data_IF_066664961860
#
_entry.id   IF_066664961860
#
_cell.length_a   1.000
_cell.length_b   1.000
_cell.length_c   1.000
_cell.angle_alpha   90.00
_cell.angle_beta   90.00
_cell.angle_gamma   90.00
#
_symmetry.space_group_name_H-M   'P 1'
#
loop_
_entity.id
_entity.type
_entity.pdbx_description
1 polymer ?
#
# COMPACT_ATOMS: atom_id res chain seq x y z
N UNK A 1 -2.93 16.83 18.65
CA UNK A 1 -3.21 16.27 17.64
C UNK A 1 -2.78 14.30 17.48
N UNK A 2 -3.41 13.41 16.60
CA UNK A 2 -2.53 12.26 16.48
C UNK A 2 -1.35 12.50 15.49
N UNK A 3 -0.56 11.52 15.55
CA UNK A 3 1.10 11.65 14.58
C UNK A 3 0.42 11.14 13.50
N UNK A 4 -0.47 10.22 13.44
CA UNK A 4 -1.19 9.75 11.85
C UNK A 4 -1.57 11.53 11.45
N UNK A 5 -2.39 11.83 11.69
CA UNK A 5 -3.37 13.36 11.51
C UNK A 5 -2.09 14.27 10.76
N UNK A 6 -1.07 14.44 11.83
CA UNK A 6 -0.23 15.22 11.58
C UNK A 6 1.06 14.84 9.88
N UNK A 7 0.99 13.35 9.72
CA UNK A 7 1.92 13.27 8.73
C UNK A 7 0.89 13.14 7.67
N UNK A 8 -0.61 13.40 7.57
CA UNK A 8 -1.94 13.20 6.63
C UNK A 8 -1.66 14.79 6.40
N UNK A 9 -1.68 15.75 7.05
CA UNK A 9 -1.47 17.15 7.26
C UNK A 9 -0.30 17.15 6.66
N UNK A 10 1.14 16.58 6.73
CA UNK A 10 1.67 16.89 5.69
C UNK A 10 1.82 16.82 4.21
N UNK A 11 1.50 15.48 4.34
CA UNK A 11 1.11 14.62 2.97
C UNK A 11 0.76 15.96 1.86
N UNK A 12 -0.81 16.64 2.18
CA UNK A 12 -1.84 17.34 1.76
C UNK A 12 -0.52 19.19 1.46
N UNK A 13 0.23 18.94 2.44
CA UNK A 13 1.00 20.34 2.04
C UNK A 13 2.61 19.86 1.09
N UNK A 14 2.92 18.70 1.42
CA UNK A 14 4.16 18.29 0.58
C UNK A 14 2.73 18.22 -1.31
N UNK A 15 1.95 17.84 -1.58
CA UNK A 15 1.44 17.62 -2.55
C UNK A 15 1.21 18.96 -3.25
N UNK A 16 1.15 20.68 -2.08
CA UNK A 16 0.48 21.71 -2.97
C UNK A 16 1.97 22.22 -3.26
N UNK A 17 2.72 21.99 -2.85
CA UNK A 17 4.25 22.45 -2.53
C UNK A 17 5.14 21.95 -3.77
N UNK A 18 4.27 21.10 -3.81
CA UNK A 18 5.50 19.46 -4.61
C UNK A 18 5.87 20.65 -5.93
N UNK A 19 5.51 21.42 -6.90
CA UNK A 19 5.49 21.75 -8.02
C UNK A 19 6.29 23.08 -8.20
N UNK A 20 6.15 23.83 -6.96
CA UNK A 20 6.92 25.47 -6.64
C UNK A 20 8.41 24.89 -5.81
N UNK A 21 8.53 23.77 -5.33
CA UNK A 21 9.81 24.11 -4.80
C UNK A 21 10.86 23.44 -5.77
N UNK A 22 11.77 24.31 -5.82
CA UNK A 22 13.08 23.82 -6.61
C UNK A 22 14.58 23.84 -6.34
N UNK A 23 15.50 22.90 -6.81
CA UNK A 23 16.41 22.85 -5.95
C UNK A 23 16.57 22.20 -4.47
N UNK A 24 17.86 22.62 -4.21
CA UNK A 24 18.02 21.37 -2.27
C UNK A 24 17.56 22.08 -1.50
N UNK A 25 18.12 23.66 -1.45
CA UNK A 25 17.75 24.48 -0.23
C UNK A 25 15.80 24.67 0.16
N UNK A 26 15.30 24.90 -1.17
CA UNK A 26 13.92 24.62 -0.94
C UNK A 26 13.37 23.53 -0.94
N UNK A 27 13.72 22.14 -1.29
CA UNK A 27 13.62 20.92 -0.99
C UNK A 27 13.99 21.11 0.45
N UNK A 28 14.61 20.97 1.31
CA UNK A 28 15.23 21.38 3.07
C UNK A 28 14.19 22.11 3.73
N UNK A 29 14.12 23.43 3.01
CA UNK A 29 13.15 24.31 3.86
C UNK A 29 11.18 23.67 3.92
N UNK A 30 11.30 23.53 2.81
CA UNK A 30 9.63 23.67 1.95
C UNK A 30 8.67 21.87 2.35
N UNK A 31 9.78 21.33 2.69
CA UNK A 31 9.59 19.31 2.64
C UNK A 31 10.22 18.79 3.64
N UNK A 32 11.82 18.78 3.82
CA UNK A 32 12.32 18.15 4.45
C UNK A 32 12.31 18.25 6.31
N UNK A 33 12.24 19.65 6.69
CA UNK A 33 12.00 20.44 8.13
C UNK A 33 10.78 20.41 8.44
N UNK A 34 9.23 20.30 7.52
CA UNK A 34 7.95 20.26 7.84
C UNK A 34 8.08 18.68 8.84
N UNK A 35 8.65 17.68 8.00
CA UNK A 35 9.02 16.33 8.42
C UNK A 35 9.29 16.22 9.31
N UNK A 36 10.65 17.10 9.81
CA UNK A 36 11.18 17.09 10.96
C UNK A 36 10.78 16.61 12.27
N UNK A 37 9.56 18.44 11.83
CA UNK A 37 8.35 18.43 12.90
C UNK A 37 7.66 17.58 13.29
N UNK A 38 7.31 16.84 12.21
CA UNK A 38 5.98 15.93 12.67
C UNK A 38 6.89 14.93 13.13
N UNK A 39 7.76 14.48 12.94
CA UNK A 39 8.20 13.40 13.69
C UNK A 39 8.90 13.68 14.94
N UNK A 40 7.88 15.05 15.59
CA UNK A 40 8.05 15.75 16.62
C UNK A 40 9.72 16.25 17.17
N UNK A 41 10.13 16.66 16.38
CA UNK A 41 11.81 17.27 16.72
C UNK A 41 11.30 19.29 16.55
N UNK A 42 12.00 19.78 17.56
CA UNK A 42 12.12 20.90 17.72
C UNK A 42 13.02 21.67 16.54
N UNK A 43 12.51 22.08 15.54
CA UNK A 43 12.96 22.48 14.12
C UNK A 43 13.89 24.18 14.58
N UNK A 44 13.00 24.48 15.64
CA UNK A 44 13.81 26.02 16.12
C UNK A 44 14.45 25.85 17.14
N UNK A 45 14.84 24.79 17.40
CA UNK A 45 16.01 24.37 18.84
C UNK A 45 17.18 24.06 17.70
N UNK A 46 18.36 25.16 18.18
CA UNK A 46 19.57 24.46 16.79
C UNK A 46 20.40 23.32 17.88
N UNK A 47 19.83 23.40 18.87
CA UNK A 47 20.56 21.81 19.59
C UNK A 47 20.25 20.88 20.09
N UNK A 48 18.57 20.97 19.08
CA UNK A 48 18.03 19.48 19.02
C UNK A 48 17.76 19.07 17.01
N UNK A 49 17.57 20.42 16.19
CA UNK A 49 17.85 20.03 15.09
C UNK A 49 19.00 21.17 14.71
N UNK A 50 20.24 20.50 14.04
CA UNK A 50 21.30 21.59 13.82
C UNK A 50 21.49 21.21 12.07
N UNK A 51 21.33 22.12 11.12
CA UNK A 51 21.33 22.01 10.11
C UNK A 51 23.12 22.49 9.60
N UNK A 52 23.26 22.06 8.76
CA UNK A 52 24.69 21.94 7.64
C UNK A 52 25.89 21.64 9.17
N UNK A 53 25.80 20.71 9.52
CA UNK A 53 26.65 20.02 10.88
C UNK A 53 27.81 19.55 10.10
N UNK A 54 28.58 20.01 10.92
CA UNK A 54 30.14 20.41 10.70
C UNK A 54 30.84 19.35 11.99
N UNK A 55 30.95 18.22 11.73
CA UNK A 55 32.23 17.79 13.02
C UNK A 55 33.69 17.87 13.19
N UNK A 56 34.24 17.29 14.08
CA UNK A 56 35.28 18.20 15.06
C UNK A 56 36.13 17.19 13.99
N UNK A 57 35.83 15.51 13.19
CA UNK A 57 36.48 14.89 12.65
C UNK A 57 36.47 15.27 10.81
N UNK A 58 35.76 16.68 10.73
CA UNK A 58 35.50 16.53 9.05
C UNK A 58 36.79 17.09 8.12
N UNK A 59 37.11 16.19 7.44
CA UNK A 59 38.06 16.63 6.53
C UNK A 59 37.53 17.96 5.35
N UNK A 60 38.38 18.63 5.22
CA UNK A 60 38.63 19.70 4.25
C UNK A 60 38.84 19.45 2.45
N UNK A 61 37.51 19.44 1.92
CA UNK A 61 37.54 19.04 0.97
C UNK A 61 37.59 20.33 0.08
N UNK A 62 38.41 20.71 -1.24
CA UNK A 62 38.04 22.09 -2.10
C UNK A 62 38.29 23.25 -0.85
N UNK A 63 38.48 23.76 0.19
CA UNK A 63 38.84 24.64 0.90
C UNK A 63 37.04 24.41 2.27
N UNK A 64 36.41 23.64 1.42
CA UNK A 64 35.41 23.57 2.71
C UNK A 64 34.98 22.19 3.24
N UNK A 65 34.35 21.96 4.25
CA UNK A 65 34.28 21.34 5.34
C UNK A 65 33.30 20.03 4.92
N UNK A 66 33.71 18.69 4.69
CA UNK A 66 32.66 18.20 4.66
C UNK A 66 31.44 18.54 6.11
N UNK A 67 29.78 18.20 5.43
CA UNK A 67 29.03 18.50 6.51
C UNK A 67 27.75 17.73 5.95
N UNK A 68 27.21 17.45 6.80
CA UNK A 68 25.43 17.18 6.72
C UNK A 68 24.45 17.94 6.77
N UNK A 69 23.71 17.87 6.23
CA UNK A 69 22.59 18.64 6.17
C UNK A 69 21.80 18.83 7.04
N UNK A 70 21.41 17.93 8.52
CA UNK A 70 20.85 18.01 9.78
C UNK A 70 21.69 16.62 10.25
N UNK A 71 21.76 17.19 11.69
CA UNK A 71 22.08 16.47 12.44
C UNK A 71 20.71 16.48 13.50
N UNK A 72 20.14 15.60 14.23
CA UNK A 72 19.27 15.38 15.26
C UNK A 72 20.02 14.81 16.34
N UNK A 73 19.43 15.51 17.73
CA UNK A 73 20.32 15.27 19.24
C UNK A 73 18.49 15.09 20.01
N UNK A 74 18.69 14.20 20.67
CA UNK A 74 18.18 13.97 22.06
C UNK A 74 18.44 14.19 22.99
N UNK A 75 18.62 14.57 23.88
CA UNK A 75 18.84 15.00 24.93
C UNK A 75 20.98 15.58 25.15
N UNK A 76 20.79 16.24 23.97
CA UNK A 76 22.31 16.95 23.34
C UNK A 76 22.88 15.50 22.93
N UNK A 77 22.39 14.40 22.72
CA UNK A 77 23.13 13.49 21.86
C UNK A 77 22.80 13.07 20.50
N UNK A 78 23.64 12.71 19.42
CA UNK A 78 23.48 12.89 18.14
C UNK A 78 23.08 11.28 17.86
N UNK A 79 21.24 11.37 17.28
CA UNK A 79 21.13 10.01 17.29
C UNK A 79 20.40 9.63 15.98
N UNK A 80 20.25 10.81 14.95
CA UNK A 80 20.11 10.53 13.85
C UNK A 80 20.76 11.71 12.65
N UNK A 81 20.76 11.38 11.60
CA UNK A 81 22.19 12.36 10.88
C UNK A 81 20.67 12.07 9.25
N UNK A 82 20.55 13.09 8.75
CA UNK A 82 19.88 13.66 7.78
C UNK A 82 20.34 14.04 6.19
N UNK A 83 20.68 13.80 5.09
CA UNK A 83 20.94 14.14 3.74
C UNK A 83 20.22 14.14 2.77
N UNK A 84 19.96 15.62 2.40
CA UNK A 84 19.15 15.86 1.55
C UNK A 84 19.39 16.29 0.17
N UNK A 85 18.71 15.85 -0.65
CA UNK A 85 18.51 16.17 -2.11
C UNK A 85 17.67 16.85 -2.79
N UNK A 86 18.08 17.45 -3.58
CA UNK A 86 16.99 17.99 -4.19
C UNK A 86 15.68 16.92 -4.91
N UNK A 87 14.42 17.80 -4.78
CA UNK A 87 13.29 17.10 -4.85
C UNK A 87 13.28 16.34 -6.36
N UNK A 88 13.82 16.47 -7.28
CA UNK A 88 13.70 15.98 -8.38
C UNK A 88 14.90 14.84 -8.34
N UNK A 89 15.39 14.68 -7.92
CA UNK A 89 16.68 14.04 -7.69
C UNK A 89 16.41 12.48 -7.10
N UNK A 90 16.77 11.22 -7.23
CA UNK A 90 16.79 10.04 -6.17
C UNK A 90 17.19 10.12 -5.11
N UNK A 91 16.85 9.71 -4.26
CA UNK A 91 17.38 9.56 -3.18
C UNK A 91 18.27 8.57 -2.57
N UNK A 92 19.40 8.59 -3.38
CA UNK A 92 20.71 7.71 -3.18
C UNK A 92 21.62 8.41 -2.26
N UNK A 93 22.15 7.42 -1.52
CA UNK A 93 23.28 7.48 -0.31
C UNK A 93 24.30 7.45 -1.33
N UNK A 94 24.98 8.15 -2.59
CA UNK A 94 26.00 7.78 -2.98
C UNK A 94 27.83 8.74 -3.10
N UNK A 95 27.29 9.93 -2.22
CA UNK A 95 28.51 10.59 -1.98
C UNK A 95 29.46 10.31 -0.40
N UNK A 96 28.92 9.14 -0.21
CA UNK A 96 29.89 8.77 0.79
C UNK A 96 29.94 9.41 2.37
N UNK A 97 29.54 10.32 2.37
CA UNK A 97 29.75 11.53 3.64
C UNK A 97 28.86 11.30 4.56
N UNK A 98 27.08 10.76 4.47
CA UNK A 98 26.29 10.60 5.29
C UNK A 98 27.06 9.07 6.04
N UNK A 99 27.85 8.18 5.15
CA UNK A 99 28.33 6.98 5.71
C UNK A 99 29.59 7.23 6.72
N UNK A 100 30.34 8.11 6.03
CA UNK A 100 31.61 8.32 7.21
C UNK A 100 30.81 9.59 8.40
N UNK A 101 30.03 10.37 8.33
CA UNK A 101 29.96 10.93 9.65
C UNK A 101 29.16 9.54 10.43
N UNK A 102 27.96 9.09 9.73
CA UNK A 102 27.64 7.93 10.10
C UNK A 102 28.87 6.87 11.19
N UNK A 103 29.30 6.59 10.58
CA UNK A 103 30.66 5.43 11.00
C UNK A 103 31.11 5.89 12.00
N UNK A 104 31.52 7.55 11.92
CA UNK A 104 32.30 7.92 13.31
C UNK A 104 31.57 8.44 14.84
N UNK A 105 30.45 9.02 14.15
CA UNK A 105 29.77 9.13 15.25
C UNK A 105 29.14 7.76 16.28
N UNK A 106 29.64 7.46 16.93
CA UNK A 106 29.26 6.19 17.95
C UNK A 106 27.44 6.66 18.28
N UNK A 107 27.51 7.34 18.78
CA UNK A 107 25.62 7.82 19.34
C UNK A 107 24.83 7.68 18.15
N UNK A 108 25.31 7.94 17.02
CA UNK A 108 23.78 7.88 15.62
C UNK A 108 24.64 6.18 15.59
N UNK A 109 22.95 6.17 15.26
CA UNK A 109 22.11 5.16 14.59
C UNK A 109 21.01 4.99 13.86
N UNK A 110 20.98 5.94 13.25
CA UNK A 110 20.02 5.84 12.07
C UNK A 110 20.50 7.06 11.16
N UNK A 111 20.32 6.74 9.85
CA UNK A 111 20.87 8.01 8.58
C UNK A 111 19.51 8.11 8.09
N UNK A 112 19.29 9.14 7.33
CA UNK A 112 18.52 9.26 6.21
C UNK A 112 19.01 10.04 4.76
N UNK A 113 18.31 9.44 4.08
CA UNK A 113 18.55 10.40 2.39
C UNK A 113 16.97 10.56 2.06
N UNK A 114 16.87 11.56 1.49
CA UNK A 114 15.41 12.12 1.43
C UNK A 114 15.80 12.84 0.51
N UNK A 115 15.03 13.25 -0.75
CA UNK A 115 14.24 14.59 -1.64
C UNK A 115 12.81 15.27 -0.92
N UNK A 116 13.02 14.82 0.24
CA UNK A 116 11.45 15.58 0.65
C UNK A 116 9.83 14.65 0.53
N UNK A 117 10.17 14.02 -0.54
CA UNK A 117 8.80 12.85 -0.74
C UNK A 117 8.98 11.15 -0.28
N UNK A 118 10.19 10.67 -0.85
CA UNK A 118 10.91 9.78 0.01
C UNK A 118 11.94 9.68 0.92
N UNK A 119 12.25 8.65 1.70
CA UNK A 119 12.73 9.16 2.95
C UNK A 119 13.28 7.67 3.06
N UNK A 120 14.37 7.29 3.19
CA UNK A 120 15.19 5.94 3.67
C UNK A 120 16.08 6.26 4.26
N UNK A 121 15.58 5.05 4.96
CA UNK A 121 16.18 4.68 6.69
C UNK A 121 17.61 3.33 6.68
N UNK A 122 18.16 4.14 7.10
CA UNK A 122 19.54 3.10 7.19
C UNK A 122 20.05 2.96 8.98
N UNK A 123 20.76 1.58 8.64
CA UNK A 123 21.51 1.53 9.94
C UNK A 123 22.74 0.87 10.49
N UNK A 124 23.28 -0.03 11.18
CA UNK A 124 24.47 -0.73 11.17
C UNK A 124 24.32 -1.71 11.40
N UNK A 125 23.29 -2.82 10.83
CA UNK A 125 22.84 -4.34 11.09
C UNK A 125 23.63 -5.25 10.85
N UNK A 126 24.96 -4.89 10.18
CA UNK A 126 25.96 -5.66 9.25
C UNK A 126 27.48 -5.59 10.24
N UNK A 127 27.65 -4.43 10.34
CA UNK A 127 29.02 -4.08 10.71
C UNK A 127 28.80 -3.09 12.07
N UNK A 128 28.68 -3.03 13.27
CA UNK A 128 28.57 -1.98 13.78
C UNK A 128 29.66 -1.10 13.46
N UNK A 129 28.94 0.43 14.02
CA UNK A 129 28.85 1.56 13.54
C UNK A 129 29.13 1.55 12.35
N UNK A 130 29.10 0.87 11.02
CA UNK A 130 29.12 0.82 9.15
C UNK A 130 27.87 1.06 9.34
N UNK A 131 27.75 2.04 8.52
CA UNK A 131 26.14 1.97 7.76
C UNK A 131 25.91 1.05 6.52
N UNK A 132 25.12 0.42 6.41
CA UNK A 132 24.46 -0.25 5.88
C UNK A 132 24.43 0.02 4.40
N UNK A 133 24.87 -0.42 3.31
CA UNK A 133 24.87 -0.23 1.92
C UNK A 133 23.07 0.15 1.59
N UNK A 134 22.27 -0.38 2.36
CA UNK A 134 20.42 -0.60 1.75
C UNK A 134 19.78 -0.03 2.80
N UNK A 135 18.84 0.54 2.30
CA UNK A 135 18.06 1.06 3.34
C UNK A 135 17.54 0.16 4.28
N UNK A 136 17.18 -0.43 5.86
CA UNK A 136 16.26 -1.22 6.01
C UNK A 136 14.43 -0.73 5.45
N UNK A 137 14.18 0.52 5.91
CA UNK A 137 12.76 1.15 5.66
C UNK A 137 12.91 1.98 4.44
N UNK A 138 11.75 2.56 4.01
CA UNK A 138 11.38 3.60 2.85
C UNK A 138 10.09 3.95 3.03
N UNK A 139 9.98 4.88 3.61
CA UNK A 139 8.58 5.71 3.51
C UNK A 139 8.29 6.64 2.20
N UNK A 140 7.65 6.55 1.99
CA UNK A 140 6.87 7.67 0.66
C UNK A 140 5.90 8.70 1.26
N UNK A 141 6.08 10.18 1.49
CA UNK A 141 5.19 11.03 2.22
C UNK A 141 4.23 10.84 1.64
N UNK A 142 4.11 10.53 0.04
CA UNK A 142 2.86 10.82 -1.06
C UNK A 142 2.29 9.21 -1.56
N UNK A 143 2.55 8.14 -0.61
CA UNK A 143 2.39 6.79 -1.10
C UNK A 143 2.11 5.82 0.14
N UNK A 144 2.11 5.73 0.91
CA UNK A 144 2.43 4.95 2.45
C UNK A 144 0.65 4.47 2.74
N UNK A 145 0.89 3.05 3.42
CA UNK A 145 0.02 2.98 4.46
C UNK A 145 -0.18 2.90 5.79
N UNK A 146 -0.80 2.19 6.52
CA UNK A 146 -0.77 2.03 7.92
C UNK A 146 0.15 1.61 8.79
N UNK A 147 0.87 0.27 8.36
CA UNK A 147 1.77 -0.20 8.41
C UNK A 147 3.72 0.74 8.13
N UNK A 148 3.36 1.38 7.48
CA UNK A 148 4.35 2.42 7.20
C UNK A 148 4.35 3.66 8.48
N UNK A 149 3.24 4.00 8.74
CA UNK A 149 2.91 5.07 9.69
C UNK A 149 3.52 4.12 11.51
N UNK A 150 2.95 3.51 11.00
CA UNK A 150 3.39 2.53 12.37
C UNK A 150 4.77 2.55 12.37
N UNK A 151 5.61 1.69 11.41
CA UNK A 151 6.77 1.77 11.49
C UNK A 151 7.97 3.16 11.58
N UNK A 152 7.42 4.54 11.18
CA UNK A 152 7.68 5.46 11.47
C UNK A 152 7.74 5.96 12.37
N UNK A 153 6.63 5.69 13.43
CA UNK A 153 6.81 5.99 14.69
C UNK A 153 7.82 5.78 16.03
N UNK A 154 9.11 4.56 15.50
CA UNK A 154 9.82 4.21 16.48
C UNK A 154 11.04 5.62 15.86
N UNK A 155 10.86 6.27 14.92
CA UNK A 155 11.73 8.00 14.74
C UNK A 155 11.24 9.02 14.83
N UNK A 156 9.91 8.65 15.86
CA UNK A 156 9.15 9.98 16.78
C UNK A 156 10.22 10.22 17.86
N UNK A 157 10.27 11.53 17.83
CA UNK A 157 11.12 11.61 19.16
C UNK A 157 10.60 11.59 20.34
N UNK A 158 9.44 11.36 20.87
CA UNK A 158 8.76 10.26 21.90
C UNK A 158 9.28 9.16 22.23
N UNK A 159 9.55 8.22 21.10
CA UNK A 159 9.67 6.68 21.07
C UNK A 159 10.78 6.66 21.14
N UNK A 160 11.88 7.18 20.42
CA UNK A 160 13.29 6.95 20.26
C UNK A 160 14.12 6.43 21.29
N UNK A 161 13.78 4.92 20.84
CA UNK A 161 14.55 3.92 21.51
C UNK A 161 15.68 2.98 20.44
N UNK A 162 17.06 3.40 20.59
CA UNK A 162 18.20 2.34 20.22
C UNK A 162 18.23 1.51 19.88
N UNK A 163 17.74 0.52 20.75
CA UNK A 163 18.03 -1.12 20.81
C UNK A 163 16.17 -1.59 20.46
N UNK A 164 15.12 -0.85 20.22
CA UNK A 164 13.98 -0.93 19.78
C UNK A 164 13.95 -0.97 17.92
N UNK A 165 15.10 0.21 17.96
CA UNK A 165 14.64 0.84 16.13
C UNK A 165 16.02 -0.70 15.98
N UNK A 166 17.03 -0.83 16.39
CA UNK A 166 18.05 -1.82 15.97
C UNK A 166 17.26 -3.53 15.74
N UNK A 167 16.61 -3.96 16.88
CA UNK A 167 15.76 -5.00 16.70
C UNK A 167 15.21 -5.22 15.50
N UNK A 168 14.08 -3.52 15.45
CA UNK A 168 12.73 -3.77 14.37
C UNK A 168 13.66 -3.50 13.12
N UNK A 169 14.58 -2.88 12.50
CA UNK A 169 15.26 -3.36 11.58
C UNK A 169 16.06 -4.29 10.48
N UNK A 170 16.42 -5.42 12.07
CA UNK A 170 16.77 -6.49 12.09
C UNK A 170 15.31 -7.35 11.55
N UNK A 171 14.68 -7.38 12.19
CA UNK A 171 13.56 -8.12 11.73
C UNK A 171 13.03 -7.92 10.20
N UNK A 172 12.64 -6.50 9.79
CA UNK A 172 12.46 -5.74 8.63
C UNK A 172 13.11 -6.71 7.61
N UNK A 173 14.61 -6.50 7.96
CA UNK A 173 15.59 -6.74 7.00
C UNK A 173 15.22 -8.70 6.67
N UNK A 174 15.54 -9.35 7.70
CA UNK A 174 15.21 -10.63 7.77
C UNK A 174 13.57 -10.93 6.91
N UNK A 175 12.80 -10.51 7.57
CA UNK A 175 11.22 -10.75 7.11
C UNK A 175 11.52 -10.87 5.46
N UNK A 176 11.72 -9.46 4.89
CA UNK A 176 11.87 -9.09 3.53
C UNK A 176 12.94 -9.67 2.82
N UNK A 177 13.84 -10.62 3.34
CA UNK A 177 15.05 -11.12 2.60
C UNK A 177 13.94 -12.88 2.82
N UNK A 178 13.69 -13.62 3.80
CA UNK A 178 12.85 -14.58 3.62
C UNK A 178 11.71 -14.04 3.19
N UNK A 179 11.06 -13.30 2.99
CA UNK A 179 9.86 -13.41 1.72
C UNK A 179 10.39 -13.51 0.66
N UNK A 180 11.16 -12.70 -0.37
CA UNK A 180 12.30 -12.95 -1.48
C UNK A 180 12.31 -14.20 -1.59
N UNK A 181 12.92 -14.88 -0.68
CA UNK A 181 13.82 -16.54 -0.63
C UNK A 181 12.78 -17.44 -0.60
N UNK A 182 11.76 -17.18 0.41
CA UNK A 182 10.42 -18.09 0.00
C UNK A 182 9.52 -17.70 -1.76
N UNK A 183 9.35 -16.71 -1.96
CA UNK A 183 8.81 -16.27 -3.38
C UNK A 183 9.69 -17.16 -4.55
N UNK A 184 11.03 -16.91 -4.30
CA UNK A 184 11.33 -17.54 -5.37
C UNK A 184 11.13 -19.06 -5.45
N UNK A 185 11.46 -19.99 -3.98
CA UNK A 185 11.24 -21.10 -4.20
C UNK A 185 9.76 -21.43 -4.42
N UNK A 186 8.94 -20.31 -4.34
CA UNK A 186 7.48 -20.94 -4.69
C UNK A 186 7.35 -21.10 -6.46
N UNK A 187 8.09 -20.22 -7.17
CA UNK A 187 8.18 -19.73 -8.39
C UNK A 187 8.90 -20.69 -9.25
N UNK A 188 10.35 -20.93 -8.48
CA UNK A 188 11.74 -22.29 -8.80
C UNK A 188 11.77 -22.79 -8.02
N UNK A 189 11.68 -23.51 -7.58
CA UNK A 189 11.95 -24.96 -6.32
C UNK A 189 13.49 -25.55 -6.83
N UNK A 190 14.21 -24.84 -5.62
CA UNK A 190 15.58 -25.29 -5.65
C UNK A 190 16.02 -26.96 -5.38
N UNK A 191 16.98 -27.13 -6.24
CA UNK A 191 17.48 -29.00 -5.85
C UNK A 191 17.10 -29.46 -4.38
N UNK A 192 17.86 -28.53 -3.54
CA UNK A 192 17.92 -28.60 -1.91
C UNK A 192 16.53 -28.82 -1.55
N UNK A 193 15.45 -27.56 -2.16
CA UNK A 193 14.30 -28.04 -1.38
C UNK A 193 13.44 -28.96 -2.14
N UNK A 194 13.82 -29.36 -3.04
CA UNK A 194 12.99 -30.49 -3.77
C UNK A 194 13.71 -31.48 -2.73
N UNK A 195 14.49 -31.86 -2.68
CA UNK A 195 15.26 -32.77 -1.92
C UNK A 195 14.99 -33.18 -0.90
N UNK A 196 14.57 -32.03 -0.03
CA UNK A 196 13.85 -31.91 1.30
C UNK A 196 12.56 -32.21 1.17
N UNK A 197 11.75 -31.86 0.53
CA UNK A 197 10.55 -32.55 0.26
C UNK A 197 10.59 -33.84 -0.13
N UNK A 198 10.94 -34.27 -0.97
CA UNK A 198 11.00 -35.73 -0.97
C UNK A 198 11.84 -36.68 0.01
N UNK A 199 12.47 -36.40 0.89
CA UNK A 199 12.53 -36.70 2.69
C UNK A 199 11.51 -36.97 3.27
N UNK A 200 11.27 -35.64 3.32
CA UNK A 200 9.67 -35.64 4.16
C UNK A 200 9.09 -36.44 3.73
N UNK A 201 7.87 -36.80 2.68
CA UNK A 201 7.32 -37.05 1.51
C UNK A 201 6.79 -38.39 2.49
N UNK A 202 7.86 -39.29 3.11
CA UNK A 202 7.59 -40.49 3.99
C UNK A 202 6.81 -40.10 5.25
N UNK A 203 7.15 -38.88 5.86
CA UNK A 203 6.26 -38.69 7.24
C UNK A 203 4.73 -38.20 6.64
N UNK A 204 4.02 -37.99 5.52
CA UNK A 204 3.15 -37.93 4.95
C UNK A 204 2.06 -38.90 4.62
N UNK A 205 3.30 -39.82 3.65
CA UNK A 205 2.77 -40.96 2.59
C UNK A 205 3.57 -42.20 3.11
N UNK A 206 3.75 -43.02 3.86
CA UNK A 206 4.80 -43.87 4.19
C UNK A 206 4.63 -44.94 3.05
N UNK A 207 3.56 -45.82 2.63
CA UNK A 207 3.76 -46.22 1.54
C UNK A 207 4.63 -45.76 -0.19
N UNK A 208 4.85 -44.33 -0.01
CA UNK A 208 5.44 -43.95 -1.24
C UNK A 208 7.26 -42.88 -0.68
N UNK A 209 7.50 -43.41 0.14
CA UNK A 209 8.61 -43.13 1.30
C UNK A 209 10.06 -43.56 -0.11
N UNK A 210 11.25 -42.91 -0.40
CA UNK A 210 12.19 -43.11 -1.24
C UNK A 210 13.17 -43.74 -0.23
N UNK A 211 13.15 -45.01 -0.42
CA UNK A 211 13.95 -45.93 0.11
C UNK A 211 15.82 -45.46 -0.04
N UNK A 212 16.14 -45.39 0.49
CA UNK A 212 18.26 -44.99 0.08
C UNK A 212 18.26 -43.05 -0.41
N UNK A 213 19.31 -43.14 -0.88
CA UNK A 213 19.77 -41.91 -0.85
C UNK A 213 18.66 -40.93 -2.17
N UNK A 214 18.72 -40.01 -1.75
CA UNK A 214 17.81 -38.98 -2.91
C UNK A 214 19.02 -38.27 -3.80
N UNK A 215 19.02 -39.44 -5.01
CA UNK A 215 20.14 -38.44 -5.93
C UNK A 215 19.17 -37.75 -6.69
N UNK A 216 20.26 -36.96 -7.89
CA UNK A 216 20.12 -36.25 -8.76
C UNK A 216 18.90 -36.16 -9.72
N UNK A 217 18.59 -37.47 -10.45
CA UNK A 217 17.66 -38.62 -11.12
C UNK A 217 16.29 -38.61 -10.69
N UNK A 218 15.92 -38.78 -8.67
CA UNK A 218 15.33 -38.67 -8.01
C UNK A 218 14.80 -37.44 -8.26
N UNK A 219 15.66 -36.40 -7.78
CA UNK A 219 14.90 -34.79 -7.75
C UNK A 219 14.73 -34.10 -8.85
N UNK A 220 14.88 -34.65 -9.89
CA UNK A 220 14.71 -34.31 -11.79
C UNK A 220 13.13 -34.96 -11.97
N UNK A 221 13.07 -35.84 -11.17
CA UNK A 221 11.68 -36.79 -11.55
C UNK A 221 10.87 -35.91 -10.75
N UNK A 222 11.13 -35.48 -9.50
CA UNK A 222 9.87 -34.98 -8.29
C UNK A 222 10.27 -33.51 -8.24
N UNK A 223 10.85 -32.97 -8.96
CA UNK A 223 10.65 -31.42 -9.58
C UNK A 223 9.69 -30.70 -10.19
N UNK A 224 8.81 -31.48 -11.20
CA UNK A 224 7.95 -30.76 -11.81
C UNK A 224 6.50 -31.44 -10.85
N UNK A 225 6.62 -32.43 -10.13
CA UNK A 225 5.15 -33.04 -9.45
C UNK A 225 5.59 -31.59 -8.31
N UNK A 226 6.81 -31.14 -7.57
CA UNK A 226 6.76 -30.28 -6.16
C UNK A 226 6.88 -29.06 -6.63
N UNK A 227 6.60 -28.37 -7.96
CA UNK A 227 5.71 -27.24 -8.61
C UNK A 227 5.04 -27.25 -8.81
N UNK A 228 3.94 -28.56 -9.39
CA UNK A 228 2.23 -28.52 -9.44
C UNK A 228 1.91 -28.81 -7.99
N UNK A 229 2.86 -29.12 -7.42
CA UNK A 229 2.24 -29.38 -5.99
C UNK A 229 1.78 -27.53 -5.07
N UNK A 230 2.85 -26.97 -5.20
CA UNK A 230 3.03 -25.79 -4.90
C UNK A 230 1.88 -25.04 -5.23
N UNK A 231 1.77 -24.62 -7.12
CA UNK A 231 0.70 -23.82 -7.45
C UNK A 231 -0.52 -24.51 -7.06
N UNK A 232 -0.70 -26.26 -6.93
CA UNK A 232 -1.73 -26.63 -6.38
C UNK A 232 -2.36 -26.00 -5.27
N UNK A 233 -1.76 -26.18 -4.31
CA UNK A 233 -1.89 -25.60 -2.92
C UNK A 233 -1.90 -24.43 -2.88
N UNK A 234 -0.84 -23.18 -3.23
CA UNK A 234 -1.37 -21.82 -3.04
C UNK A 234 -2.97 -21.32 -3.85
N UNK A 235 -3.42 -21.83 -4.82
CA UNK A 235 -4.65 -22.00 -5.95
C UNK A 235 -5.68 -22.51 -4.46
N UNK A 236 -5.54 -23.88 -4.00
CA UNK A 236 -6.45 -24.18 -2.94
C UNK A 236 -6.27 -23.25 -1.59
N UNK A 237 -5.20 -22.62 -1.43
CA UNK A 237 -5.32 -21.62 -0.42
C UNK A 237 -6.52 -20.41 -0.48
N UNK A 238 -5.35 -20.35 -2.11
CA UNK A 238 -6.46 -18.74 -2.17
C UNK A 238 -8.32 -19.01 -2.34
N UNK A 239 -8.36 -20.15 -3.17
CA UNK A 239 -9.67 -20.68 -2.75
C UNK A 239 -10.09 -20.83 -1.72
N UNK A 240 -9.80 -21.12 -0.78
CA UNK A 240 -10.04 -21.57 1.18
C UNK A 240 -10.30 -20.27 1.81
N UNK A 241 -9.09 -19.17 1.40
CA UNK A 241 -9.43 -17.94 1.93
C UNK A 241 -10.77 -17.09 1.57
N UNK A 242 -11.06 -17.35 0.17
CA UNK A 242 -12.25 -17.00 -0.69
C UNK A 242 -13.58 -18.02 -0.13
N UNK A 243 -13.61 -19.84 0.19
CA UNK A 243 -14.02 -20.42 0.78
C UNK A 243 -14.36 -20.45 2.30
N UNK A 244 -13.53 -20.04 3.24
CA UNK A 244 -13.82 -19.81 4.87
C UNK A 244 -14.59 -18.70 4.62
N UNK A 245 -14.88 -17.57 3.73
CA UNK A 245 -15.95 -16.76 3.79
C UNK A 245 -17.22 -16.88 3.22
N UNK A 246 -16.89 -18.37 2.86
CA UNK A 246 -18.38 -18.86 1.73
C UNK A 246 -18.24 -20.57 2.24
N UNK A 247 -18.96 -20.90 2.98
CA UNK A 247 -19.57 -22.47 3.36
C UNK A 247 -20.52 -22.90 2.39
N UNK A 248 -19.75 -23.46 1.48
CA UNK A 248 -19.94 -24.79 0.57
C UNK A 248 -19.20 -25.06 -0.65
N UNK A 249 -18.60 -26.22 -1.00
CA UNK A 249 -18.38 -27.12 -2.00
C UNK A 249 -18.78 -26.87 -3.41
N UNK A 250 -17.98 -26.59 -4.16
CA UNK A 250 -18.15 -26.64 -5.71
C UNK A 250 -17.16 -27.95 -5.86
N UNK A 251 -17.75 -28.78 -6.25
CA UNK A 251 -17.21 -30.06 -7.08
C UNK A 251 -17.01 -29.41 -8.83
N UNK A 252 -15.44 -29.81 -8.72
CA UNK A 252 -15.14 -29.29 -10.43
C UNK A 252 -14.91 -30.57 -10.81
N UNK A 253 -15.59 -30.97 -12.15
CA UNK A 253 -14.88 -32.06 -13.04
C UNK A 253 -13.84 -31.63 -13.35
N UNK A 254 -12.87 -32.71 -13.14
CA UNK A 254 -11.50 -32.81 -14.00
C UNK A 254 -11.56 -33.37 -15.08
N UNK A 255 -11.84 -32.94 -16.70
CA UNK A 255 -12.17 -33.50 -17.54
C UNK A 255 -10.26 -33.78 -18.33
N UNK A 256 -9.89 -34.93 -18.63
CA UNK A 256 -8.61 -35.28 -19.08
C UNK A 256 -8.56 -35.00 -20.46
N UNK A 257 -7.78 -34.22 -21.30
CA UNK A 257 -7.31 -34.94 -22.64
C UNK A 257 -7.26 -33.75 -23.39
N UNK A 258 -6.33 -32.70 -24.19
CA UNK A 258 -5.04 -33.67 -24.99
C UNK A 258 -4.15 -32.78 -25.10
N UNK A 259 -2.90 -33.41 -25.36
CA UNK A 259 -1.87 -33.25 -26.29
C UNK A 259 -0.94 -31.74 -26.10
N UNK A 260 0.13 -32.06 -26.41
CA UNK A 260 1.26 -30.79 -26.43
C UNK A 260 1.05 -30.33 -27.94
N UNK A 261 0.93 -29.36 -28.08
CA UNK A 261 1.75 -28.29 -28.65
C UNK A 261 2.26 -26.66 -28.36
N UNK A 262 3.63 -26.49 -28.47
CA UNK A 262 4.32 -25.48 -28.30
C UNK A 262 3.73 -24.52 -28.78
N UNK A 263 2.99 -23.43 -27.80
CA UNK A 263 3.07 -21.80 -28.24
C UNK A 263 3.59 -20.97 -27.56
N UNK A 264 4.52 -20.20 -27.85
CA UNK A 264 4.69 -19.30 -27.23
C UNK A 264 3.76 -18.07 -27.07
N UNK A 265 3.29 -17.89 -26.25
CA UNK A 265 2.47 -16.53 -25.89
C UNK A 265 3.09 -15.66 -24.63
N UNK A 266 3.34 -14.41 -25.28
CA UNK A 266 4.14 -13.23 -24.49
C UNK A 266 3.28 -13.05 -23.44
N UNK A 267 3.89 -12.50 -22.16
CA UNK A 267 2.72 -11.91 -21.12
C UNK A 267 2.63 -10.59 -21.69
N UNK A 268 1.09 -10.74 -22.20
CA UNK A 268 0.06 -9.29 -21.68
C UNK A 268 -0.18 -8.30 -20.82
N UNK A 269 0.51 -7.47 -20.23
CA UNK A 269 -0.19 -6.36 -19.74
C UNK A 269 -1.63 -6.46 -19.42
N UNK A 270 -2.01 -6.36 -17.82
CA UNK A 270 -3.22 -6.06 -17.92
C UNK A 270 -4.23 -4.60 -17.97
N UNK A 271 -4.17 -4.46 -19.52
CA UNK A 271 -4.88 -3.55 -19.43
C UNK A 271 -6.26 -3.37 -19.47
N UNK A 272 -6.48 -2.21 -19.06
CA UNK A 272 -7.71 -1.75 -17.97
C UNK A 272 -8.86 -1.55 -18.94
N UNK A 273 -9.79 -2.17 -19.69
CA UNK A 273 -10.16 -2.52 -20.45
C UNK A 273 -12.37 -2.22 -19.92
N UNK A 274 -12.75 -1.19 -20.27
CA UNK A 274 -14.32 -1.09 -19.46
C UNK A 274 -15.06 -2.19 -20.81
N UNK A 275 -15.81 -2.66 -19.87
CA UNK A 275 -16.83 -4.27 -20.81
C UNK A 275 -17.81 -3.27 -20.83
N UNK A 276 -18.60 -4.26 -21.73
CA UNK A 276 -19.80 -3.07 -22.27
C UNK A 276 -21.08 -3.81 -20.74
N UNK A 277 -20.59 -4.56 -19.80
CA UNK A 277 -21.70 -4.88 -18.75
C UNK A 277 -21.58 -3.74 -18.04
N UNK A 278 -20.29 -2.94 -17.67
CA UNK A 278 -19.78 -1.69 -16.83
C UNK A 278 -20.72 -0.59 -17.24
N UNK A 279 -21.05 -0.17 -18.93
CA UNK A 279 -21.44 0.63 -19.23
C UNK A 279 -22.64 0.73 -19.15
N UNK A 280 -23.46 -1.09 -19.42
CA UNK A 280 -24.90 -0.95 -19.20
C UNK A 280 -25.05 -0.62 -17.58
N UNK A 281 -24.44 -0.94 -16.48
CA UNK A 281 -24.81 -0.66 -15.12
C UNK A 281 -24.55 0.63 -15.36
N UNK A 282 -23.49 1.27 -15.64
CA UNK A 282 -23.60 3.22 -15.20
C UNK A 282 -24.73 3.55 -15.68
N UNK A 283 -25.33 3.12 -16.76
CA UNK A 283 -26.51 3.68 -17.48
C UNK A 283 -27.70 3.62 -16.74
N UNK A 284 -28.28 2.20 -16.22
CA UNK A 284 -29.08 2.19 -15.24
C UNK A 284 -29.00 2.74 -14.12
N UNK A 285 -27.92 2.85 -13.25
CA UNK A 285 -27.56 3.79 -11.93
C UNK A 285 -28.08 5.28 -12.46
N UNK A 286 -27.73 6.00 -13.64
CA UNK A 286 -27.98 7.17 -14.06
C UNK A 286 -29.06 7.22 -14.32
N UNK A 287 -29.76 6.89 -14.68
CA UNK A 287 -31.64 6.66 -14.39
C UNK A 287 -32.35 6.56 -13.36
N UNK A 288 -31.62 5.51 -12.46
CA UNK A 288 -32.01 5.50 -11.24
C UNK A 288 -31.93 6.95 -10.70
N UNK A 289 -30.82 7.25 -10.35
CA UNK A 289 -30.64 8.64 -10.11
C UNK A 289 -31.10 10.05 -10.17
N UNK A 290 -31.77 9.81 -11.49
CA UNK A 290 -32.23 11.05 -12.02
C UNK A 290 -33.50 10.74 -11.69
N UNK A 291 -34.40 10.14 -11.25
CA UNK A 291 -35.50 10.35 -10.37
C UNK A 291 -35.10 11.21 -9.12
N UNK A 292 -34.54 11.94 -8.87
CA UNK A 292 -34.30 12.29 -7.64
C UNK A 292 -34.41 13.76 -8.24
N UNK A 293 -34.91 14.66 -7.93
CA UNK A 293 -34.82 16.45 -8.69
C UNK A 293 -34.28 17.11 -7.42
N UNK A 294 -33.73 16.26 -6.23
CA UNK A 294 -33.14 17.19 -5.08
C UNK A 294 -31.50 17.53 -5.31
N UNK A 295 -31.17 17.16 -6.41
CA UNK A 295 -29.89 17.08 -6.28
C UNK A 295 -28.95 17.13 -7.45
N UNK A 296 -28.75 18.06 -8.27
CA UNK A 296 -28.17 18.08 -9.21
C UNK A 296 -26.89 17.56 -9.85
N UNK A 297 -26.20 16.83 -9.50
CA UNK A 297 -24.78 16.51 -9.95
C UNK A 297 -24.36 15.43 -11.44
N UNK A 298 -23.79 15.52 -11.75
CA UNK A 298 -23.26 14.61 -13.28
C UNK A 298 -22.28 13.99 -13.05
N UNK A 299 -22.71 12.80 -12.96
CA UNK A 299 -22.61 11.53 -12.78
C UNK A 299 -21.31 10.88 -13.72
N UNK A 300 -20.28 10.48 -13.24
CA UNK A 300 -19.34 9.74 -14.13
C UNK A 300 -18.78 8.71 -13.46
N UNK A 301 -18.10 8.12 -14.13
CA UNK A 301 -17.45 6.67 -14.02
C UNK A 301 -16.13 6.65 -14.09
N UNK A 302 -15.13 5.76 -13.30
CA UNK A 302 -14.02 5.27 -13.14
C UNK A 302 -13.44 4.27 -13.05
N UNK A 303 -13.25 3.65 -14.41
CA UNK A 303 -12.61 2.14 -14.24
C UNK A 303 -11.26 1.75 -14.00
N UNK A 304 -11.42 0.84 -13.51
CA UNK A 304 -9.47 0.34 -12.55
C UNK A 304 -9.50 -1.46 -12.88
N UNK A 305 -7.88 -1.48 -12.60
CA UNK A 305 -7.76 -2.98 -12.61
C UNK A 305 -8.71 -3.58 -11.74
N UNK A 306 -9.50 -3.25 -10.92
CA UNK A 306 -10.34 -4.17 -9.90
C UNK A 306 -11.64 -3.70 -9.84
N UNK A 307 -12.23 -3.14 -10.25
CA UNK A 307 -13.58 -2.47 -10.00
C UNK A 307 -13.90 -1.35 -10.59
N UNK A 308 -14.95 -1.31 -11.29
CA UNK A 308 -15.60 0.29 -11.39
C UNK A 308 -16.72 0.76 -10.70
N UNK A 309 -15.85 2.45 -10.73
CA UNK A 309 -15.82 3.20 -9.83
C UNK A 309 -16.93 4.34 -10.46
N UNK A 310 -18.40 4.47 -9.24
CA UNK A 310 -19.37 5.62 -9.60
C UNK A 310 -19.19 6.90 -8.82
N UNK A 311 -19.26 8.40 -9.50
CA UNK A 311 -18.55 9.37 -8.75
C UNK A 311 -19.42 10.69 -9.23
N UNK A 312 -19.90 11.66 -8.62
CA UNK A 312 -20.51 12.76 -8.84
C UNK A 312 -19.26 13.50 -9.14
N UNK A 313 -19.59 13.99 -10.35
CA UNK A 313 -18.85 15.42 -11.32
C UNK A 313 -16.62 15.14 -11.04
N UNK A 314 -16.59 14.73 -9.64
CA UNK A 314 -14.78 13.76 -9.78
C UNK A 314 -14.85 13.19 -9.21
N UNK A 315 -13.46 12.02 -9.63
CA UNK A 315 -13.55 10.82 -9.30
C UNK A 315 -13.28 10.69 -8.06
N UNK A 316 -13.15 11.36 -6.94
CA UNK A 316 -13.01 11.33 -5.31
C UNK A 316 -14.13 11.40 -4.74
N UNK A 317 -15.46 11.76 -5.50
CA UNK A 317 -16.69 11.53 -4.97
C UNK A 317 -17.42 10.19 -5.35
N UNK A 318 -16.91 9.47 -4.61
CA UNK A 318 -17.95 8.24 -5.41
C UNK A 318 -18.50 7.89 -4.29
N UNK A 319 -19.51 7.36 -4.98
CA UNK A 319 -21.20 6.21 -3.70
C UNK A 319 -21.15 5.14 -4.10
N UNK A 320 -20.59 4.61 -5.25
CA UNK A 320 -20.68 3.35 -5.51
C UNK A 320 -19.68 2.46 -6.24
N UNK A 321 -19.09 1.49 -5.95
CA UNK A 321 -18.00 0.53 -6.46
C UNK A 321 -18.56 -0.63 -6.89
N UNK A 322 -18.40 -0.78 -8.16
CA UNK A 322 -18.90 -2.22 -9.06
C UNK A 322 -17.65 -2.90 -9.06
N UNK A 323 -18.09 -4.66 -8.81
CA UNK A 323 -17.42 -5.28 -9.05
C UNK A 323 -17.72 -6.12 -9.68
N UNK A 324 -18.27 -6.09 -11.46
CA UNK A 324 -18.97 -7.40 -12.04
C UNK A 324 -18.31 -7.89 -12.60
N UNK A 325 -16.69 -8.35 -12.61
CA UNK A 325 -16.04 -9.00 -13.60
C UNK A 325 -15.43 -10.30 -12.95
N UNK A 326 -16.37 -10.32 -11.48
CA UNK A 326 -16.04 -11.27 -10.48
C UNK A 326 -17.15 -12.34 -10.83
N UNK A 327 -16.81 -13.55 -10.34
CA UNK A 327 -17.60 -15.06 -10.43
C UNK A 327 -19.36 -14.59 -9.24
N UNK A 328 -18.87 -13.51 -8.66
CA UNK A 328 -19.74 -12.59 -7.46
C UNK A 328 -19.98 -11.33 -7.51
N UNK A 329 -20.96 -11.10 -8.80
CA UNK A 329 -21.13 -9.93 -8.78
C UNK A 329 -21.18 -8.76 -6.97
N UNK A 330 -20.61 -7.81 -7.05
CA UNK A 330 -21.13 -7.02 -5.81
C UNK A 330 -20.70 -5.82 -5.95
N UNK A 331 -21.76 -4.57 -5.33
CA UNK A 331 -21.49 -3.37 -4.93
C UNK A 331 -20.95 -3.01 -3.40
N UNK A 332 -20.29 -1.89 -3.31
CA UNK A 332 -19.34 -1.62 -2.40
C UNK A 332 -19.77 -0.17 -2.12
N UNK A 333 -20.65 -0.30 -0.97
CA UNK A 333 -20.98 1.42 -0.37
C UNK A 333 -20.71 1.80 0.82
N UNK A 334 -20.65 3.47 0.99
CA UNK A 334 -20.15 3.76 2.64
C UNK A 334 -21.17 3.94 3.42
N UNK A 335 -22.14 3.15 3.35
CA UNK A 335 -23.33 3.11 4.21
C UNK A 335 -23.12 2.08 5.40
N UNK A 336 -23.14 1.98 6.68
CA UNK A 336 -23.28 0.43 7.44
C UNK A 336 -24.20 -0.21 6.93
N UNK A 337 -23.75 -1.66 7.44
CA UNK A 337 -24.51 -2.47 6.87
C UNK A 337 -25.91 -2.81 7.58
N UNK A 338 -26.14 -2.30 8.72
CA UNK A 338 -27.39 -2.18 9.39
C UNK A 338 -28.00 -0.95 8.71
N UNK A 339 -27.65 0.29 8.36
CA UNK A 339 -28.32 1.00 7.09
C UNK A 339 -28.92 -0.12 5.99
N UNK A 340 -27.89 -0.46 5.18
CA UNK A 340 -28.12 -1.48 3.79
C UNK A 340 -29.30 -2.60 4.22
N UNK A 341 -28.97 -2.99 5.18
CA UNK A 341 -29.86 -4.46 5.54
C UNK A 341 -31.43 -3.62 5.88
N UNK A 342 -31.56 -2.64 6.37
CA UNK A 342 -33.09 -1.74 6.36
C UNK A 342 -33.73 -1.28 5.15
N UNK A 343 -32.98 -1.07 4.27
CA UNK A 343 -32.88 -0.88 3.06
C UNK A 343 -33.15 -1.83 1.89
N UNK A 344 -32.43 -2.71 1.78
CA UNK A 344 -32.20 -4.40 0.87
C UNK A 344 -32.22 -5.40 1.67
N UNK A 345 -33.34 -5.85 2.44
CA UNK A 345 -33.44 -7.05 3.16
C UNK A 345 -33.47 -8.26 2.43
N UNK A 346 -33.54 -8.19 1.43
CA UNK A 346 -33.64 -9.71 0.10
C UNK A 346 -32.15 -9.60 0.06
N UNK A 347 -30.82 -9.11 0.41
CA UNK A 347 -30.01 -9.35 -0.26
C UNK A 347 -29.10 -9.56 0.71
N UNK A 348 -27.83 -9.87 0.52
CA UNK A 348 -26.82 -10.88 1.16
C UNK A 348 -25.87 -9.34 1.39
N UNK A 349 -25.32 -8.92 2.68
CA UNK A 349 -24.96 -7.30 3.22
C UNK A 349 -23.58 -8.10 4.04
N UNK A 350 -22.76 -7.90 3.60
CA UNK A 350 -21.27 -7.84 4.21
C UNK A 350 -20.54 -6.79 4.66
N UNK A 351 -19.72 -6.68 6.16
CA UNK A 351 -18.68 -5.80 6.44
C UNK A 351 -17.87 -5.30 5.74
N UNK A 352 -17.51 -4.31 5.01
CA UNK A 352 -15.79 -4.36 4.73
C UNK A 352 -14.83 -4.15 5.21
N UNK A 353 -13.68 -4.77 5.86
CA UNK A 353 -12.85 -4.31 6.81
C UNK A 353 -12.29 -2.82 6.99
N UNK A 354 -11.64 -2.16 7.14
CA UNK A 354 -11.43 -0.66 7.37
C UNK A 354 -9.95 -0.60 6.26
N UNK A 355 -9.63 -1.81 5.83
CA UNK A 355 -8.98 -1.75 4.73
C UNK A 355 -8.68 -0.70 3.30
N UNK A 356 -10.07 -0.97 3.10
CA UNK A 356 -10.61 0.20 2.11
C UNK A 356 -11.14 1.39 1.64
N UNK A 357 -10.68 1.98 2.60
CA UNK A 357 -11.40 3.24 2.71
C UNK A 357 -12.68 3.71 3.26
N UNK A 358 -13.15 4.30 3.21
CA UNK A 358 -14.45 4.84 3.92
C UNK A 358 -16.05 3.64 3.34
N UNK A 359 -15.25 2.46 2.70
CA UNK A 359 -16.32 1.27 2.27
C UNK A 359 -16.58 0.77 3.83
N UNK A 360 -17.82 1.29 4.02
CA UNK A 360 -18.65 0.43 5.12
C UNK A 360 -19.52 -0.85 4.80
N UNK A 361 -19.77 -0.97 3.61
CA UNK A 361 -20.74 -2.45 3.63
C UNK A 361 -20.47 -2.88 2.24
N UNK A 362 -21.02 -4.13 1.63
CA UNK A 362 -20.87 -4.99 0.37
C UNK A 362 -21.77 -5.80 -0.13
N UNK A 363 -22.90 -5.18 -0.93
CA UNK A 363 -23.98 -6.07 -1.32
C UNK A 363 -23.50 -7.21 -2.02
N UNK A 364 -23.94 -8.33 -2.05
CA UNK A 364 -23.66 -9.28 -3.46
C UNK A 364 -25.13 -9.24 -4.14
N UNK A 365 -24.75 -9.17 -5.76
CA UNK A 365 -25.63 -9.07 -6.77
C UNK A 365 -25.86 -10.57 -7.64
N UNK A 366 -26.50 -11.12 -8.32
CA UNK A 366 -26.59 -12.60 -9.09
C UNK A 366 -26.48 -11.53 -10.43
N UNK A 367 -26.81 -10.10 -11.22
CA UNK A 367 -26.90 -9.79 -11.93
C UNK A 367 -27.28 -8.05 -12.19
N UNK A 368 -26.89 -7.16 -13.12
CA UNK A 368 -27.24 -6.05 -13.52
C UNK A 368 -28.90 -5.51 -13.03
N UNK A 369 -29.55 -6.81 -13.73
CA UNK A 369 -30.68 -6.68 -13.40
C UNK A 369 -31.81 -6.75 -11.73
N UNK A 370 -30.84 -6.93 -10.78
CA UNK A 370 -30.64 -6.72 -9.19
C UNK A 370 -30.86 -5.15 -9.02
N UNK A 371 -30.34 -4.10 -10.03
CA UNK A 371 -30.24 -2.85 -9.40
C UNK A 371 -31.34 -2.04 -9.38
N UNK A 372 -32.51 -2.70 -10.33
CA UNK A 372 -34.16 -2.31 -9.65
C UNK A 372 -34.36 -1.99 -8.57
N UNK A 373 -34.00 -3.33 -7.52
CA UNK A 373 -34.43 -3.64 -6.57
C UNK A 373 -33.78 -3.36 -5.70
N UNK A 374 -32.52 -2.95 -5.69
CA UNK A 374 -31.47 -1.73 -5.08
C UNK A 374 -31.65 -0.39 -5.43
N UNK A 375 -32.71 0.00 -6.24
CA UNK A 375 -33.22 1.58 -6.08
C UNK A 375 -33.50 2.09 -4.65
N UNK A 376 -33.75 1.90 -3.93
CA UNK A 376 -33.42 2.30 -2.32
C UNK A 376 -32.54 2.53 -1.61
N UNK A 377 -31.00 1.64 -2.37
CA UNK A 377 -30.12 1.70 -1.19
C UNK A 377 -29.27 2.39 -2.24
N UNK A 378 -29.36 2.62 -3.58
CA UNK A 378 -28.66 3.42 -4.78
C UNK A 378 -28.98 4.77 -4.41
N UNK A 379 -29.70 5.47 -4.04
CA UNK A 379 -30.59 6.47 -4.24
C UNK A 379 -30.55 7.06 -2.66
N UNK A 380 -30.25 6.01 -1.43
CA UNK A 380 -29.40 6.72 -0.60
C UNK A 380 -27.99 6.68 -0.42
N UNK A 381 -27.39 6.06 -1.09
CA UNK A 381 -25.86 6.41 -1.33
C UNK A 381 -25.52 7.64 -1.63
N UNK A 382 -26.16 7.83 -3.23
CA UNK A 382 -26.66 9.20 -3.99
C UNK A 382 -26.34 10.39 -2.93
N UNK A 383 -27.88 10.69 -2.27
CA UNK A 383 -27.84 11.47 -1.54
C UNK A 383 -26.75 11.83 -0.13
N UNK A 384 -26.25 10.65 0.13
CA UNK A 384 -25.43 10.99 1.50
C UNK A 384 -24.04 11.05 0.79
N UNK A 385 -23.36 11.21 -0.64
CA UNK A 385 -22.64 11.52 -1.38
C UNK A 385 -23.00 12.97 -1.52
N UNK A 386 -24.03 13.53 -2.17
CA UNK A 386 -24.18 14.79 -2.80
C UNK A 386 -24.49 15.39 -1.55
N UNK A 387 -24.56 15.08 -0.19
CA UNK A 387 -25.29 16.14 0.62
C UNK A 387 -23.89 16.69 1.18
N UNK A 388 -23.21 15.94 1.07
CA UNK A 388 -21.88 16.62 1.66
C UNK A 388 -21.19 17.22 0.78
N UNK A 389 -21.40 17.73 -0.69
CA UNK A 389 -20.94 18.49 -1.82
C UNK A 389 -21.84 19.76 -2.18
N UNK A 390 -22.87 19.71 -1.51
CA UNK A 390 -24.24 20.86 -1.81
C UNK A 390 -23.57 22.05 -0.45
N UNK A 391 -22.50 22.56 -1.22
CA UNK A 391 -22.61 24.09 -0.87
C UNK A 391 -24.20 24.88 -1.26
N UNK A 392 -24.71 24.98 0.25
CA UNK A 392 -26.29 26.14 -0.38
C UNK A 392 -26.04 26.93 -1.95
N UNK A 393 -27.46 25.90 -2.22
CA UNK A 393 -27.77 27.13 -3.42
C UNK A 393 -28.56 27.65 -2.53
N UNK A 394 -29.06 29.30 -2.60
CA UNK A 394 -30.47 29.50 -1.64
C UNK A 394 -31.29 29.24 -3.07
N UNK A 395 -32.32 28.90 -1.98
CA UNK A 395 -33.87 28.94 -2.77
C UNK A 395 -33.70 30.21 -3.71
N UNK A 396 -34.22 29.98 -4.86
CA UNK A 396 -35.21 31.09 -5.78
C UNK A 396 -36.61 31.15 -5.21
N UNK A 397 -36.79 31.67 -4.35
CA UNK A 397 -38.02 32.08 -4.09
C UNK A 397 -38.55 32.73 -5.47
N UNK A 398 -39.39 32.10 -5.99
CA UNK A 398 -40.61 32.68 -7.27
C UNK A 398 -41.90 32.90 -6.32
N UNK A 399 -41.54 33.94 -5.41
CA UNK A 399 -42.72 34.99 -5.42
C UNK A 399 -43.44 34.98 -6.77
N UNK A 400 -44.97 34.04 -7.31
CA UNK A 400 -45.92 34.94 -7.64
C UNK A 400 -46.14 36.09 -7.25
N UNK A 401 -45.94 37.22 -7.76
CA UNK A 401 -46.68 38.35 -7.51
C UNK A 401 -47.28 38.17 -9.50
N UNK A 402 -48.81 37.56 -8.83
CA UNK A 402 -49.99 37.94 -9.82
C UNK A 402 -50.31 39.57 -9.69
N UNK A 403 -50.49 40.30 -10.81
CA UNK A 403 -51.11 40.95 -11.08
C UNK A 403 -52.62 40.54 -11.42
#
# INVERSE_FOLDING_TARGET
MGFTEDIVKLSEQVRKRFDQVVGEEATKMALIVPFLSALGYDVYDPSEVMPEYVADFATRRAGQFEKVDYALAINGTKVMLVEAKARGQKAEAHDGQLSKYFNALLTTKVAIVTNGIEYRFFTDLRDKNVMDKEPFFTFNILEYDSKDIDNLKFFHRDNFEVAAITNHAEEMVYVKGMTQLLGNLLRSPSEEFVRFLVAELGTVAPSYEIQGRITGKVIDKFRPIVKKSIQGSLVELMTRSLSQEITQPVEIEVEQEIEEEEKQQEYQESKIVTTAEEIEAFEKIKAITKTLMSYNFELQYKDTASYFGINLGKSTWWFLRLYLSSQKKSLITRLSVDEVKSLVSNFEVQEVTASLGDAASKVIISSISDFDKLTPLILRCYETEAAKHQTFIPDVIRMEKSA
#
